data_IF_452904493807
#
_entry.id   IF_452904493807
#
_cell.length_a   1.000
_cell.length_b   1.000
_cell.length_c   1.000
_cell.angle_alpha   90.00
_cell.angle_beta   90.00
_cell.angle_gamma   90.00
#
_symmetry.space_group_name_H-M   'P 1'
#
loop_
_entity.id
_entity.type
_entity.pdbx_description
1 polymer ?
#
# COMPACT_ATOMS: atom_id res chain seq x y z
N UNK A 1 -16.57 -16.14 -5.11
CA UNK A 1 -14.80 -15.77 -5.35
C UNK A 1 -14.94 -14.27 -5.80
N UNK A 2 -14.06 -13.72 -4.73
CA UNK A 2 -13.48 -12.12 -5.10
C UNK A 2 -13.05 -12.03 -6.04
N UNK A 3 -13.10 -11.32 -7.27
CA UNK A 3 -12.16 -10.65 -8.54
C UNK A 3 -11.29 -10.70 -8.15
N UNK A 4 -10.74 -10.28 -7.10
CA UNK A 4 -9.17 -9.47 -6.63
C UNK A 4 -8.77 -10.43 -5.24
N UNK A 5 -7.84 -10.91 -5.66
CA UNK A 5 -7.08 -11.92 -3.86
C UNK A 5 -5.75 -11.19 -3.61
N UNK A 6 -5.23 -10.62 -2.73
CA UNK A 6 -6.67 -10.45 -1.72
C UNK A 6 -7.11 -9.31 -2.56
N UNK A 7 -8.18 -9.11 -1.62
CA UNK A 7 -9.18 -7.93 -1.98
C UNK A 7 -8.32 -6.62 -1.72
N UNK A 8 -9.01 -5.01 -2.42
CA UNK A 8 -8.38 -3.99 -2.12
C UNK A 8 -8.39 -3.69 -0.81
N UNK A 9 -7.36 -3.14 0.02
CA UNK A 9 -7.49 -3.20 1.55
C UNK A 9 -8.18 -1.72 2.23
N UNK A 10 -8.88 -1.89 3.24
CA UNK A 10 -9.71 -0.88 3.26
C UNK A 10 -9.13 0.42 3.91
N UNK A 11 -8.52 1.35 3.78
CA UNK A 11 -7.75 2.50 4.37
C UNK A 11 -8.80 2.95 5.52
N UNK A 12 -10.11 3.03 5.51
CA UNK A 12 -10.67 3.73 6.37
C UNK A 12 -11.15 2.61 7.63
N UNK A 13 -10.29 1.86 8.18
CA UNK A 13 -10.43 0.84 9.12
C UNK A 13 -8.78 0.55 9.53
N UNK A 14 -8.82 1.58 10.61
CA UNK A 14 -7.94 1.73 11.87
C UNK A 14 -6.66 0.10 11.97
N UNK A 15 -7.20 -1.18 11.24
CA UNK A 15 -6.52 -2.23 11.33
C UNK A 15 -6.12 -2.25 10.13
N UNK A 16 -5.64 -1.44 8.87
CA UNK A 16 -5.60 -1.62 7.79
C UNK A 16 -3.41 -0.19 7.55
N UNK A 17 -4.11 0.97 7.09
CA UNK A 17 -2.85 1.68 6.70
C UNK A 17 -2.01 2.01 8.25
N UNK A 18 -2.98 2.17 9.10
CA UNK A 18 -2.54 2.99 10.71
C UNK A 18 -1.56 1.89 11.43
N UNK A 19 -1.62 0.38 11.24
CA UNK A 19 -1.05 0.16 11.63
C UNK A 19 0.70 -0.88 11.09
N UNK A 20 1.00 0.14 9.73
CA UNK A 20 1.62 -0.47 9.04
C UNK A 20 2.44 1.07 8.65
N UNK A 21 3.97 0.35 8.66
CA UNK A 21 4.88 1.94 8.74
C UNK A 21 5.22 2.31 6.77
N UNK A 22 5.15 3.71 6.87
CA UNK A 22 5.87 4.50 5.57
C UNK A 22 6.09 4.05 4.77
N UNK A 23 7.42 3.04 5.21
CA UNK A 23 8.73 2.89 4.20
C UNK A 23 8.13 1.56 3.91
N UNK A 24 7.19 0.74 4.38
CA UNK A 24 6.41 -0.62 3.95
C UNK A 24 4.91 -0.26 2.92
N UNK A 25 4.52 0.84 2.90
CA UNK A 25 3.17 1.56 2.63
C UNK A 25 4.11 2.33 1.16
N UNK A 26 5.13 2.50 1.19
CA UNK A 26 5.73 3.18 0.32
C UNK A 26 6.32 1.65 -0.52
N UNK A 27 6.97 0.95 -0.42
CA UNK A 27 7.57 -0.26 -0.85
C UNK A 27 6.14 -1.11 -1.39
N UNK A 28 5.20 -1.33 -0.88
CA UNK A 28 4.02 -1.67 -1.48
C UNK A 28 3.41 -1.42 -2.51
N UNK A 29 2.92 0.00 -2.43
CA UNK A 29 2.82 0.77 -3.65
C UNK A 29 3.46 1.04 -4.62
N UNK A 30 4.96 1.26 -4.48
CA UNK A 30 5.79 1.37 -5.46
C UNK A 30 5.89 -0.12 -6.31
N UNK A 31 5.82 -1.16 -5.54
CA UNK A 31 6.36 -2.56 -6.50
C UNK A 31 4.66 -3.58 -6.74
N UNK A 32 3.96 -2.81 -6.04
CA UNK A 32 2.60 -3.66 -6.49
C UNK A 32 2.70 -5.09 -5.75
N UNK A 33 2.03 -6.01 -6.79
CA UNK A 33 1.79 -7.25 -6.35
C UNK A 33 2.41 -8.21 -7.57
N UNK A 34 2.28 -7.79 -8.59
CA UNK A 34 2.56 -8.56 -9.91
C UNK A 34 4.12 -8.36 -10.17
N UNK A 35 4.98 -9.58 -10.14
CA UNK A 35 5.89 -10.11 -10.51
C UNK A 35 6.80 -10.22 -9.60
N UNK A 36 6.38 -10.20 -7.82
CA UNK A 36 6.99 -10.49 -7.01
C UNK A 36 7.61 -11.52 -6.35
N UNK A 37 8.82 -11.70 -5.93
CA UNK A 37 8.92 -13.33 -4.97
C UNK A 37 7.68 -13.73 -3.76
N UNK A 38 8.11 -14.57 -3.71
CA UNK A 38 6.71 -15.17 -2.74
C UNK A 38 7.12 -14.40 -1.10
N UNK A 39 8.31 -14.23 -1.00
CA UNK A 39 8.58 -13.36 0.35
C UNK A 39 7.57 -11.87 0.51
N UNK A 40 7.19 -11.36 -0.58
CA UNK A 40 6.62 -10.53 -0.97
C UNK A 40 4.98 -10.41 -0.36
N UNK A 41 4.93 -11.41 -0.18
CA UNK A 41 3.52 -11.94 0.50
C UNK A 41 2.59 -10.81 0.61
N UNK A 42 1.31 -10.53 -0.08
CA UNK A 42 0.93 -10.80 -1.26
C UNK A 42 1.33 -11.01 -2.69
N UNK A 43 1.93 -11.46 -2.80
CA UNK A 43 2.75 -11.40 -4.43
C UNK A 43 1.66 -11.70 -5.71
N UNK A 44 0.75 -12.37 -5.82
CA UNK A 44 -0.74 -12.49 -6.08
C UNK A 44 -1.27 -11.23 -6.34
N UNK A 45 -1.14 -10.44 -5.58
CA UNK A 45 -2.17 -9.26 -5.82
C UNK A 45 -1.96 -8.47 -6.88
N UNK A 46 -3.17 -8.42 -7.18
CA UNK A 46 -3.56 -7.60 -8.84
C UNK A 46 -3.41 -5.77 -8.69
N UNK A 47 -2.51 -5.41 -7.63
CA UNK A 47 -2.12 -4.07 -7.26
C UNK A 47 -0.85 -3.87 -8.25
N UNK A 48 -1.00 -2.96 -9.82
CA UNK A 48 -0.26 -2.39 -10.30
C UNK A 48 1.36 -2.10 -9.65
N UNK A 49 2.36 -2.63 -10.22
CA UNK A 49 3.90 -1.82 -9.80
C UNK A 49 3.44 -0.33 -10.21
N UNK A 50 3.28 0.20 -9.44
CA UNK A 50 2.82 2.12 -9.35
C UNK A 50 4.04 3.30 -9.85
N UNK A 51 5.53 2.30 -9.15
CA UNK A 51 6.72 2.84 -10.00
C UNK A 51 6.83 2.91 -11.40
N UNK A 52 6.51 2.16 -12.22
CA UNK A 52 6.17 2.45 -13.73
C UNK A 52 5.14 3.41 -13.78
N UNK A 53 4.38 4.47 -13.44
CA UNK A 53 3.37 5.05 -13.83
C UNK A 53 3.72 6.42 -13.14
N UNK A 54 4.04 6.13 -12.16
CA UNK A 54 3.94 7.99 -10.28
C UNK A 54 5.32 7.87 -10.34
N UNK A 55 5.84 9.05 -10.54
CA UNK A 55 7.02 9.34 -9.45
C UNK A 55 6.90 9.02 -8.41
N UNK A 56 8.41 9.30 -7.79
CA UNK A 56 8.82 8.77 -6.35
C UNK A 56 7.37 9.60 -5.86
N UNK A 57 7.91 10.99 -5.76
CA UNK A 57 6.81 11.99 -5.19
C UNK A 57 5.27 12.30 -4.93
N UNK A 58 5.06 11.31 -6.43
CA UNK A 58 3.63 11.40 -7.08
C UNK A 58 2.98 10.59 -5.65
N UNK A 59 3.93 8.99 -6.20
CA UNK A 59 3.49 8.01 -5.11
C UNK A 59 3.13 8.53 -3.55
N UNK A 60 4.49 9.54 -3.08
CA UNK A 60 4.43 9.90 -1.84
C UNK A 60 3.04 10.78 -1.39
N UNK A 61 2.53 11.78 -2.66
CA UNK A 61 1.37 12.37 -2.92
C UNK A 61 0.22 11.84 -2.27
N UNK A 62 -0.32 10.79 -2.87
CA UNK A 62 -1.25 9.63 -2.25
C UNK A 62 -0.21 9.05 -1.24
N UNK A 63 0.42 8.65 -0.43
CA UNK A 63 0.02 7.93 0.73
C UNK A 63 0.20 9.21 1.66
N UNK A 64 0.51 10.36 1.57
CA UNK A 64 0.32 11.79 2.40
C UNK A 64 -0.97 11.91 2.36
N UNK A 65 -1.65 11.31 0.83
CA UNK A 65 -3.55 12.06 1.01
C UNK A 65 -4.59 10.91 1.47
N UNK A 66 -3.93 9.56 1.50
CA UNK A 66 -4.62 8.72 2.27
C UNK A 66 -4.68 8.68 4.01
N UNK A 67 -3.54 8.85 4.28
CA UNK A 67 -3.19 9.35 5.80
C UNK A 67 -4.18 10.91 6.10
N UNK A 68 -4.57 11.94 5.26
CA UNK A 68 -4.48 12.79 5.55
C UNK A 68 -6.58 12.83 5.46
N UNK A 69 -6.68 12.09 4.86
CA UNK A 69 -7.88 11.76 4.30
C UNK A 69 -8.68 10.69 5.21
N UNK A 70 -8.07 9.83 5.69
CA UNK A 70 -8.52 8.83 6.69
C UNK A 70 -8.29 9.65 8.23
N UNK A 71 -7.44 10.35 7.80
CA UNK A 71 -7.11 10.67 9.53
C UNK A 71 -6.30 10.15 10.17
N UNK A 72 -5.45 9.04 9.65
CA UNK A 72 -4.69 8.29 10.47
C UNK A 72 -3.42 8.68 10.58
N UNK A 73 -2.54 8.22 11.16
CA UNK A 73 -1.24 8.67 10.91
C UNK A 73 -0.25 7.28 11.32
N UNK A 74 0.76 6.62 10.55
CA UNK A 74 2.46 6.42 10.31
C UNK A 74 2.07 5.41 11.60
N UNK A 75 1.93 4.13 11.35
CA UNK A 75 2.61 3.42 12.56
C UNK A 75 3.86 3.87 13.04
N UNK A 76 4.48 4.56 14.29
CA UNK A 76 5.85 4.69 14.69
C UNK A 76 6.11 3.72 15.16
N UNK A 77 7.33 3.41 15.92
CA UNK A 77 8.10 2.78 16.39
C UNK A 77 7.91 3.06 18.08
N UNK A 78 7.03 2.14 18.60
CA UNK A 78 6.81 2.21 20.19
C UNK A 78 6.29 1.01 20.46
#
# INVERSE_FOLDING_TARGET
AFAFNPIPANFTDPGTIAQLQETFIFWRVAKGGIGLPNEGFPWASVMPPWEQHLTVDEIWKVILFEYWHTGYYPRTWD
#
